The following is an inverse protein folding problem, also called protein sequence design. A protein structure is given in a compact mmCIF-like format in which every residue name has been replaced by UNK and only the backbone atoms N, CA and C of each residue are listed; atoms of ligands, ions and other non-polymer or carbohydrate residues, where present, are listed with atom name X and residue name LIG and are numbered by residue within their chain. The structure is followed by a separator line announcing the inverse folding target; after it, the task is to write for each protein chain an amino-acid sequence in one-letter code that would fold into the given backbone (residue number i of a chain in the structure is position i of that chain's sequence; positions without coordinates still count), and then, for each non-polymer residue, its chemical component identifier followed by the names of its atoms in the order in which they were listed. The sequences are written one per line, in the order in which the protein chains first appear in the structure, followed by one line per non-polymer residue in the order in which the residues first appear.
data_IF_288564421115
#
_entry.id   IF_288564421115
#
_cell.length_a   1.000
_cell.length_b   1.000
_cell.length_c   1.000
_cell.angle_alpha   90.00
_cell.angle_beta   90.00
_cell.angle_gamma   90.00
#
_symmetry.space_group_name_H-M   'P 1'
#
loop_
_entity.id
_entity.type
_entity.pdbx_description
1 polymer ?
#
# COMPACT_ATOMS: atom_id res chain seq x y z
N UNK A 1 13.36 -10.64 15.62
CA UNK A 1 12.40 -10.49 14.82
C UNK A 1 11.07 -11.27 14.37
N UNK A 2 10.42 -10.48 14.24
CA UNK A 2 9.18 -11.95 14.27
C UNK A 2 8.27 -11.40 12.74
N UNK A 3 8.00 -12.24 12.08
CA UNK A 3 7.90 -12.33 11.04
C UNK A 3 6.19 -12.56 10.60
N UNK A 4 5.02 -11.72 10.28
CA UNK A 4 3.43 -11.77 10.13
C UNK A 4 2.90 -11.63 8.65
N UNK A 5 2.93 -12.78 7.97
CA UNK A 5 2.33 -12.31 6.59
C UNK A 5 1.45 -12.42 7.08
N UNK A 6 0.34 -11.08 6.35
CA UNK A 6 -1.33 -10.95 6.56
C UNK A 6 -1.55 -10.71 4.98
N UNK A 7 -2.38 -11.42 4.51
CA UNK A 7 -3.19 -10.84 3.28
C UNK A 7 -4.74 -10.43 3.49
N UNK A 8 -5.18 -9.47 3.08
CA UNK A 8 -6.58 -8.99 2.97
C UNK A 8 -6.63 -8.28 1.71
N UNK A 9 -7.88 -8.68 1.44
CA UNK A 9 -9.07 -8.57 0.02
C UNK A 9 -9.91 -8.06 0.23
N UNK A 10 -10.31 -6.79 -0.47
CA UNK A 10 -11.57 -5.59 -0.37
C UNK A 10 -11.62 -5.56 -1.99
N UNK A 11 -12.80 -5.48 -2.32
CA UNK A 11 -13.65 -4.92 -3.17
C UNK A 11 -13.78 -3.45 -3.69
N UNK A 12 -12.84 -2.60 -4.83
CA UNK A 12 -12.39 -1.07 -4.85
C UNK A 12 -13.13 -0.29 -5.02
N UNK A 13 -14.15 -1.45 -6.34
CA UNK A 13 -15.43 -0.35 -7.44
C UNK A 13 -16.48 -0.65 -6.37
N UNK A 14 -17.13 -0.15 -6.24
CA UNK A 14 -18.48 -0.31 -5.31
C UNK A 14 -19.62 0.01 -6.42
N UNK A 15 -21.17 -0.56 -6.50
CA UNK A 15 -22.13 -0.57 -7.00
C UNK A 15 -22.92 0.91 -7.03
N UNK A 16 -22.29 1.55 -6.12
CA UNK A 16 -23.07 2.80 -6.04
C UNK A 16 -22.33 3.34 -7.15
N UNK A 17 -23.13 4.62 -7.65
CA UNK A 17 -23.09 5.01 -9.49
C UNK A 17 -22.51 6.78 -8.98
N UNK A 18 -22.59 7.34 -7.62
CA UNK A 18 -22.19 8.82 -6.92
C UNK A 18 -20.46 8.59 -6.68
N UNK A 19 -20.21 6.83 -6.51
CA UNK A 19 -18.54 6.50 -6.33
C UNK A 19 -18.21 6.47 -7.83
N UNK A 20 -16.86 7.66 -8.05
CA UNK A 20 -15.93 7.10 -9.39
C UNK A 20 -15.69 6.06 -9.13
N UNK A 21 -16.24 5.07 -10.37
CA UNK A 21 -14.89 3.90 -10.69
C UNK A 21 -13.56 3.96 -10.84
N UNK A 22 -12.75 3.44 -9.86
CA UNK A 22 -10.85 3.38 -10.67
C UNK A 22 -10.62 2.28 -10.90
N UNK A 23 -10.08 2.87 -12.52
CA UNK A 23 -9.25 1.69 -12.87
C UNK A 23 -8.18 1.16 -12.61
N UNK A 24 -7.94 0.15 -12.96
CA UNK A 24 -6.53 -0.39 -12.18
C UNK A 24 -5.31 0.04 -12.56
N UNK A 25 -4.97 0.93 -13.44
CA UNK A 25 -4.37 2.38 -13.36
C UNK A 25 -3.98 3.22 -12.40
N UNK A 26 -5.70 3.54 -12.30
CA UNK A 26 -5.38 4.42 -10.77
C UNK A 26 -5.55 4.06 -9.31
N UNK A 27 -5.95 2.81 -8.96
CA UNK A 27 -5.61 1.73 -8.01
C UNK A 27 -4.42 1.84 -7.81
N UNK A 28 -3.19 1.05 -9.07
CA UNK A 28 -1.91 1.11 -8.89
C UNK A 28 -1.03 2.58 -8.33
N UNK A 29 -2.00 3.72 -9.51
CA UNK A 29 -1.32 5.13 -8.37
C UNK A 29 -1.26 5.69 -7.24
N UNK A 30 -2.81 5.28 -6.88
CA UNK A 30 -2.82 5.38 -5.12
C UNK A 30 -1.96 4.58 -4.18
N UNK A 31 -1.78 3.74 -4.70
CA UNK A 31 -0.84 2.49 -3.65
C UNK A 31 0.36 2.84 -4.24
N UNK A 32 0.94 3.31 -4.86
CA UNK A 32 2.62 4.34 -5.10
C UNK A 32 2.20 5.31 -4.26
N UNK A 33 1.11 6.17 -4.37
CA UNK A 33 1.46 7.69 -3.34
C UNK A 33 0.91 7.32 -2.24
N UNK A 34 0.63 6.54 -1.27
CA UNK A 34 0.17 5.66 -0.08
C UNK A 34 1.62 5.38 0.32
N UNK A 35 2.41 4.88 -0.52
CA UNK A 35 3.99 4.35 0.03
C UNK A 35 4.61 5.59 -0.04
N UNK A 36 4.49 6.99 -0.49
CA UNK A 36 5.47 7.96 -0.28
C UNK A 36 4.69 8.86 0.66
N UNK A 37 3.27 8.88 0.46
CA UNK A 37 2.72 9.71 1.45
C UNK A 37 1.61 9.10 2.30
N UNK A 38 1.88 8.27 3.10
CA UNK A 38 0.86 7.59 3.97
C UNK A 38 -0.38 8.40 4.51
N UNK A 39 -0.01 9.64 5.36
CA UNK A 39 -0.77 10.59 6.08
C UNK A 39 -1.75 10.77 4.97
N UNK A 40 -1.68 11.22 3.45
CA UNK A 40 -2.85 11.20 2.73
C UNK A 40 -4.27 10.06 2.89
N UNK A 41 -4.09 8.91 3.38
CA UNK A 41 -4.41 7.96 3.01
C UNK A 41 -4.45 6.93 4.66
N UNK A 42 -3.80 7.03 5.73
CA UNK A 42 -3.84 6.61 6.74
C UNK A 42 -3.70 7.35 8.06
N UNK A 43 -4.99 7.94 8.34
CA UNK A 43 -5.14 8.70 9.40
C UNK A 43 -4.16 8.95 11.03
N UNK A 44 -3.69 7.90 10.81
CA UNK A 44 -2.66 7.60 11.69
C UNK A 44 -1.40 8.26 11.61
N UNK A 45 -1.18 8.49 10.91
CA UNK A 45 0.20 9.27 10.41
C UNK A 45 -0.53 11.00 10.51
N UNK A 46 0.50 11.90 10.64
CA UNK A 46 0.45 12.94 10.42
C UNK A 46 1.48 13.59 9.56
N UNK A 47 2.21 13.15 9.56
CA UNK A 47 3.36 13.54 8.61
C UNK A 47 4.85 12.53 7.99
N UNK A 48 5.65 12.96 7.12
CA UNK A 48 6.06 11.35 6.42
C UNK A 48 7.31 12.09 5.16
N UNK A 49 8.27 11.26 5.06
CA UNK A 49 9.54 12.19 4.27
C UNK A 49 10.00 10.86 3.72
N UNK A 50 10.08 10.37 2.03
CA UNK A 50 10.89 9.47 1.71
C UNK A 50 12.76 9.72 1.58
N UNK A 51 13.16 8.91 2.09
CA UNK A 51 14.60 8.91 2.82
C UNK A 51 15.17 8.57 1.59
N UNK A 52 14.92 7.04 0.78
CA UNK A 52 15.41 6.86 -0.71
C UNK A 52 14.59 5.89 -1.18
N UNK A 53 14.47 6.11 -2.48
CA UNK A 53 14.17 5.36 -3.55
C UNK A 53 14.96 4.78 -4.23
N UNK A 54 14.52 3.30 -4.74
CA UNK A 54 15.89 2.37 -5.68
C UNK A 54 14.27 1.68 -6.50
N UNK A 55 15.01 0.61 -7.47
CA UNK A 55 13.95 -0.11 -8.35
C UNK A 55 13.08 0.50 -9.30
N UNK A 56 14.04 2.11 -9.82
CA UNK A 56 12.26 2.63 -10.59
C UNK A 56 11.78 2.76 -9.48
N UNK A 57 11.17 2.93 -7.85
CA UNK A 57 10.21 3.07 -7.03
C UNK A 57 9.59 2.85 -6.85
N UNK A 58 10.38 0.91 -6.91
CA UNK A 58 9.47 -0.02 -6.44
C UNK A 58 10.11 -0.39 -5.02
N UNK A 59 11.26 0.20 -4.55
CA UNK A 59 11.74 0.05 -2.98
C UNK A 59 11.96 1.39 -2.82
N UNK A 60 11.12 1.87 -1.63
CA UNK A 60 11.08 3.10 -0.78
C UNK A 60 11.68 2.81 0.91
N UNK A 61 12.44 3.51 1.10
CA UNK A 61 12.73 3.67 2.36
C UNK A 61 12.21 4.76 2.93
N UNK A 62 10.89 5.08 3.95
CA UNK A 62 10.57 6.06 4.25
C UNK A 62 10.84 6.10 6.10
N UNK A 63 10.64 7.87 6.58
CA UNK A 63 10.32 7.91 7.45
C UNK A 63 8.53 8.19 7.84
N UNK A 64 7.96 8.30 8.86
CA UNK A 64 6.77 8.66 8.90
C UNK A 64 6.61 8.77 10.73
N UNK A 65 5.73 10.13 11.18
CA UNK A 65 5.19 10.31 12.05
C UNK A 65 3.92 10.16 12.72
N UNK A 66 4.07 9.23 13.64
CA UNK A 66 2.59 8.67 14.12
C UNK A 66 1.99 10.48 14.94
N UNK A 67 0.80 10.25 15.02
CA UNK A 67 0.23 11.58 15.39
C UNK A 67 -0.27 11.47 16.86
N UNK A 68 0.70 12.35 17.61
CA UNK A 68 0.89 12.23 18.86
C UNK A 68 -0.68 12.73 19.63
N UNK A 69 -1.67 12.95 18.99
CA UNK A 69 -3.19 12.99 19.58
C UNK A 69 -3.75 11.47 19.51
N UNK A 70 -2.68 10.36 19.18
CA UNK A 70 -3.47 8.74 19.52
C UNK A 70 -2.72 8.53 20.52
N UNK A 71 -3.32 9.19 21.77
CA UNK A 71 -2.90 8.77 23.20
C UNK A 71 -2.87 7.51 23.46
N UNK A 72 -3.26 6.43 22.97
CA UNK A 72 -3.29 5.11 23.67
C UNK A 72 -2.57 4.07 22.76
N UNK A 73 -2.10 4.94 21.35
CA UNK A 73 -0.91 4.11 21.16
C UNK A 73 0.70 4.51 21.57
N UNK A 74 1.13 3.49 21.94
CA UNK A 74 2.71 3.34 22.77
C UNK A 74 3.78 4.09 21.77
N UNK A 75 3.13 4.14 20.03
CA UNK A 75 4.35 4.99 19.07
C UNK A 75 3.57 6.20 19.14
N UNK A 76 2.57 7.09 19.75
CA UNK A 76 2.00 8.40 19.69
C UNK A 76 3.50 9.55 19.65
N UNK A 77 3.48 10.59 18.94
CA UNK A 77 4.12 11.66 18.55
C UNK A 77 6.13 10.82 17.54
N UNK A 78 6.08 9.61 17.94
CA UNK A 78 7.24 8.78 17.26
C UNK A 78 7.38 8.69 15.66
N UNK A 79 8.71 9.24 15.61
CA UNK A 79 8.65 8.90 14.02
C UNK A 79 9.43 7.13 13.91
N UNK A 80 8.63 6.64 12.30
CA UNK A 80 8.87 5.23 12.09
C UNK A 80 9.81 4.97 10.90
N UNK A 81 10.44 4.55 10.98
CA UNK A 81 11.30 4.05 9.38
C UNK A 81 10.43 2.75 8.81
N UNK A 82 10.43 2.93 7.80
CA UNK A 82 10.07 1.96 7.06
C UNK A 82 9.83 1.31 5.62
N UNK A 83 10.47 -0.28 5.31
CA UNK A 83 10.60 -0.56 3.99
C UNK A 83 9.45 -0.72 3.34
N UNK A 84 9.33 -0.14 2.10
CA UNK A 84 8.13 -0.48 1.42
C UNK A 84 8.91 -1.05 -0.09
N UNK A 85 8.01 -2.55 -0.42
CA UNK A 85 7.98 -2.90 -1.61
C UNK A 85 6.86 -2.67 -2.12
N UNK A 86 6.59 -2.62 -3.57
CA UNK A 86 5.78 -2.24 -4.39
C UNK A 86 5.47 -3.65 -5.63
N UNK A 87 4.78 -4.34 -5.69
CA UNK A 87 4.83 -5.15 -6.51
C UNK A 87 3.25 -4.76 -7.64
N UNK A 88 4.06 -4.51 -8.76
CA UNK A 88 2.54 -4.07 -9.45
C UNK A 88 1.78 -5.90 -10.35
N UNK A 89 0.31 -5.32 -10.39
CA UNK A 89 -0.19 -6.45 -11.03
C UNK A 89 0.37 -6.89 -12.12
N UNK A 90 0.83 -8.12 -12.37
CA UNK A 90 1.62 -9.02 -13.45
C UNK A 90 0.24 -9.58 -14.45
N UNK A 91 -0.10 -9.39 -15.88
CA UNK A 91 -1.04 -9.86 -16.69
C UNK A 91 -0.02 -12.19 -16.10
N UNK A 92 -1.43 -12.81 -15.26
CA UNK A 92 -0.39 -14.30 -15.66
C UNK A 92 -1.16 -14.56 -17.10
N UNK A 93 -0.07 -15.20 -18.10
CA UNK A 93 -0.33 -16.06 -19.20
C UNK A 93 -1.29 -17.06 -18.69
N UNK A 94 -2.93 -17.52 -18.35
CA UNK A 94 -3.29 -18.43 -18.18
C UNK A 94 -2.93 -18.98 -19.33
N UNK A 95 -2.50 -20.42 -19.25
CA UNK A 95 -2.57 -21.78 -20.26
C UNK A 95 -3.85 -21.65 -20.92
N UNK A 96 -3.98 -21.76 -22.22
CA UNK A 96 -5.07 -21.98 -23.18
C UNK A 96 -5.99 -23.11 -22.86
N UNK A 97 -6.75 -22.75 -21.91
CA UNK A 97 -8.18 -23.64 -22.10
C UNK A 97 -9.19 -22.90 -20.67
N UNK A 98 -10.25 -23.03 -21.13
CA UNK A 98 -11.26 -22.77 -20.38
C UNK A 98 -12.18 -21.11 -19.91
N UNK A 99 -12.96 -20.69 -20.78
CA UNK A 99 -13.86 -19.34 -19.60
C UNK A 99 -14.17 -19.30 -18.24
N UNK A 100 -12.80 -18.74 -17.82
CA UNK A 100 -12.78 -17.94 -16.52
C UNK A 100 -12.96 -16.43 -16.66
N UNK A 101 -13.48 -16.08 -15.52
CA UNK A 101 -13.49 -14.50 -15.55
C UNK A 101 -11.76 -14.18 -15.21
N UNK A 102 -11.89 -12.79 -15.86
CA UNK A 102 -9.85 -12.57 -15.65
C UNK A 102 -9.93 -12.46 -13.96
N UNK A 103 -8.72 -13.61 -13.58
CA UNK A 103 -8.23 -13.52 -12.08
C UNK A 103 -7.02 -12.52 -11.88
N UNK A 104 -7.63 -11.38 -11.50
CA UNK A 104 -6.40 -10.29 -11.41
C UNK A 104 -5.98 -10.85 -10.30
N UNK A 105 -4.40 -10.71 -10.59
CA UNK A 105 -3.28 -11.41 -9.40
C UNK A 105 -3.38 -9.75 -8.46
N UNK A 106 -3.40 -9.88 -7.27
CA UNK A 106 -3.47 -9.10 -6.19
C UNK A 106 -2.38 -7.50 -6.18
N UNK A 107 -2.37 -6.63 -5.96
CA UNK A 107 -1.78 -5.33 -5.63
C UNK A 107 -1.09 -5.71 -4.59
N UNK A 108 0.36 -5.89 -4.29
CA UNK A 108 0.98 -5.49 -2.84
C UNK A 108 1.70 -4.99 -2.62
N UNK A 109 1.57 -4.40 -1.35
CA UNK A 109 2.75 -2.90 -0.76
C UNK A 109 3.00 -4.14 0.99
N UNK A 110 4.02 -4.21 0.54
CA UNK A 110 5.11 -5.08 1.81
C UNK A 110 6.02 -4.16 2.24
N UNK A 111 5.20 -3.75 3.67
CA UNK A 111 5.76 -3.11 4.85
C UNK A 111 6.49 -3.42 5.56
N UNK A 112 8.03 -3.69 5.89
CA UNK A 112 8.63 -4.01 6.96
C UNK A 112 9.30 -2.46 7.88
N UNK A 113 9.05 -2.87 9.22
CA UNK A 113 9.23 -2.15 10.01
C UNK A 113 10.81 -2.13 10.83
N UNK A 114 11.63 -1.15 11.07
CA UNK A 114 13.06 -1.86 11.50
C UNK A 114 12.78 -0.38 12.92
N UNK A 115 13.29 -1.71 14.23
CA UNK A 115 13.69 -1.15 15.73
C UNK A 115 14.53 -0.04 15.46
#
# INVERSE_FOLDING_TARGET
MLTLNIAYTELVNSSDHLIPTLSRGKVWNGLKSKARRPQDFIPSFDDSGVIEERDNGSYIVREAHVGANLSESPMAGKWTREECRLHEPVKAREPEHKNTPECLKSFELVIKWSN
#
